data_IF_308393360985
#
_entry.id   IF_308393360985
#
_cell.length_a   1.000
_cell.length_b   1.000
_cell.length_c   1.000
_cell.angle_alpha   90.00
_cell.angle_beta   90.00
_cell.angle_gamma   90.00
#
_symmetry.space_group_name_H-M   'P 1'
#
loop_
_entity.id
_entity.type
_entity.pdbx_description
1 polymer ?
#
# COMPACT_ATOMS: atom_id res chain seq x y z
N UNK A 1 5.15 2.17 15.32
CA UNK A 1 4.97 -0.04 15.16
C UNK A 1 4.95 0.14 13.11
N UNK A 2 4.98 -0.59 12.79
CA UNK A 2 4.83 -0.71 11.01
C UNK A 2 4.14 -2.36 10.94
N UNK A 3 3.37 -1.97 10.34
CA UNK A 3 1.97 -2.91 10.09
C UNK A 3 1.97 -3.76 8.52
N UNK A 4 1.90 -4.93 8.02
CA UNK A 4 0.85 -4.93 6.74
C UNK A 4 0.24 -6.07 6.97
N UNK A 5 -0.69 -5.14 6.64
CA UNK A 5 -2.51 -5.76 6.88
C UNK A 5 -3.32 -5.91 5.38
N UNK A 6 -3.35 -7.46 4.94
CA UNK A 6 -4.47 -7.64 4.09
C UNK A 6 -5.72 -7.75 4.17
N UNK A 7 -6.41 -6.91 3.07
CA UNK A 7 -7.59 -6.40 3.70
C UNK A 7 -8.88 -7.23 2.99
N UNK A 8 -9.58 -7.83 3.14
CA UNK A 8 -10.86 -8.74 2.20
C UNK A 8 -10.70 -7.93 0.66
N UNK A 9 -11.26 -9.14 0.23
CA UNK A 9 -10.96 -8.58 -1.34
C UNK A 9 -12.43 -8.07 -1.90
N UNK A 10 -12.54 -7.22 -2.81
CA UNK A 10 -14.00 -6.77 -3.44
C UNK A 10 -14.67 -7.76 -4.25
N UNK A 11 -14.46 -8.95 -4.50
CA UNK A 11 -14.80 -9.93 -5.05
C UNK A 11 -15.02 -11.01 -5.15
N UNK A 12 -14.12 -11.72 -4.14
CA UNK A 12 -14.13 -12.69 -3.54
C UNK A 12 -13.83 -13.57 -2.23
N UNK A 13 -14.50 -13.78 -1.57
CA UNK A 13 -14.62 -13.70 0.32
C UNK A 13 -15.02 -15.34 0.49
N UNK A 14 -13.98 -16.34 1.08
CA UNK A 14 -14.37 -17.46 1.20
C UNK A 14 -15.00 -17.05 2.81
N UNK A 15 -15.06 -15.93 3.53
CA UNK A 15 -15.17 -15.86 5.48
C UNK A 15 -16.80 -14.75 5.04
N UNK A 16 -17.89 -15.22 5.52
CA UNK A 16 -18.98 -14.61 5.43
C UNK A 16 -18.95 -13.17 6.18
N UNK A 17 -18.06 -13.63 7.29
CA UNK A 17 -17.90 -12.81 8.70
C UNK A 17 -16.57 -11.59 8.67
N UNK A 18 -16.01 -11.85 7.35
CA UNK A 18 -15.22 -10.77 6.60
C UNK A 18 -15.13 -9.28 7.28
N UNK A 19 -16.28 -8.71 6.87
CA UNK A 19 -16.29 -6.95 7.23
C UNK A 19 -16.32 -6.93 8.49
N UNK A 20 -17.07 -8.13 9.77
CA UNK A 20 -16.68 -8.01 10.78
C UNK A 20 -15.30 -8.04 11.25
N UNK A 21 -14.85 -9.05 10.84
CA UNK A 21 -13.05 -9.09 11.51
C UNK A 21 -12.06 -7.79 11.07
N UNK A 22 -12.95 -7.43 9.57
CA UNK A 22 -11.80 -5.86 9.14
C UNK A 22 -12.06 -4.75 9.69
N UNK A 23 -13.44 -4.43 10.18
CA UNK A 23 -14.10 -3.51 10.83
C UNK A 23 -12.82 -3.53 12.09
N UNK A 24 -12.88 -4.62 12.92
CA UNK A 24 -12.98 -4.89 14.34
C UNK A 24 -10.71 -4.89 14.32
N UNK A 25 -10.62 -5.21 13.41
CA UNK A 25 -8.42 -5.07 13.02
C UNK A 25 -8.88 -3.69 12.31
N UNK A 26 -9.17 -3.25 11.70
CA UNK A 26 -8.95 -2.13 11.53
C UNK A 26 -8.86 -0.86 12.96
N UNK A 27 -10.17 -0.83 13.22
CA UNK A 27 -10.17 -0.52 14.57
C UNK A 27 -8.63 -0.05 15.56
N UNK A 28 -7.99 -1.41 15.81
CA UNK A 28 -6.72 -1.12 16.01
C UNK A 28 -6.03 -1.07 15.38
N UNK A 29 -5.79 -1.44 14.64
CA UNK A 29 -4.84 -0.49 13.42
C UNK A 29 -4.19 1.05 13.52
N UNK A 30 -5.51 1.35 13.95
CA UNK A 30 -6.13 2.80 14.18
C UNK A 30 -5.07 4.03 14.99
N UNK A 31 -5.43 2.26 16.10
CA UNK A 31 -5.04 3.04 17.31
C UNK A 31 -3.72 2.87 18.05
N UNK A 32 -3.32 1.74 17.42
CA UNK A 32 -1.90 1.00 17.85
C UNK A 32 -0.95 1.07 17.32
N UNK A 33 -1.00 1.49 15.44
CA UNK A 33 0.23 1.18 14.73
C UNK A 33 0.36 2.63 14.29
N UNK A 34 1.98 3.04 14.36
CA UNK A 34 2.41 4.39 13.47
C UNK A 34 2.12 4.28 11.94
N UNK A 35 1.89 2.78 11.40
CA UNK A 35 2.20 3.06 10.05
C UNK A 35 1.59 1.77 9.22
N UNK A 36 0.57 1.72 8.19
CA UNK A 36 -0.09 0.16 7.96
C UNK A 36 -0.26 0.43 6.54
N UNK A 37 0.91 -0.82 6.10
CA UNK A 37 0.72 -1.17 4.53
C UNK A 37 -0.95 -2.12 4.61
N UNK A 38 -1.54 -1.15 3.66
CA UNK A 38 -2.66 -2.08 3.15
C UNK A 38 -2.26 -2.82 1.71
N UNK A 39 -2.84 -4.25 1.91
CA UNK A 39 -2.50 -4.97 0.89
C UNK A 39 -3.41 -5.51 0.55
N UNK A 40 -4.25 -6.07 -0.73
CA UNK A 40 -5.59 -6.62 -1.00
C UNK A 40 -4.74 -7.42 -2.21
N UNK A 41 -5.23 -8.86 -2.15
CA UNK A 41 -4.98 -10.12 -2.72
C UNK A 41 -5.46 -10.05 -4.17
N UNK A 42 -6.56 -9.20 -4.12
CA UNK A 42 -6.94 -9.47 -5.58
C UNK A 42 -6.61 -8.92 -6.32
N UNK A 43 -5.71 -7.75 -5.83
CA UNK A 43 -4.66 -6.30 -6.51
C UNK A 43 -3.29 -7.62 -6.91
N UNK A 44 -2.94 -8.22 -5.99
CA UNK A 44 -2.08 -8.93 -6.24
C UNK A 44 -2.15 -10.06 -7.02
N UNK A 45 -3.38 -10.27 -7.48
CA UNK A 45 -4.01 -11.61 -8.34
C UNK A 45 -3.76 -10.98 -9.61
N UNK A 46 -4.15 -9.51 -9.97
CA UNK A 46 -4.54 -9.20 -11.37
C UNK A 46 -2.97 -8.66 -11.63
N UNK A 47 -2.01 -7.99 -10.84
CA UNK A 47 -0.42 -8.30 -10.60
C UNK A 47 0.27 -9.37 -11.47
N UNK A 48 0.02 -10.28 -11.08
CA UNK A 48 0.16 -11.82 -11.39
C UNK A 48 -0.03 -12.20 -12.59
N UNK A 49 -1.23 -12.12 -12.87
CA UNK A 49 -2.18 -12.46 -13.98
C UNK A 49 -1.64 -11.39 -15.15
N UNK A 50 -1.86 -10.17 -14.77
CA UNK A 50 -1.85 -8.96 -16.45
C UNK A 50 -0.39 -8.79 -16.09
N UNK A 51 0.64 -8.39 -15.57
CA UNK A 51 1.83 -8.14 -15.81
C UNK A 51 2.92 -9.25 -15.75
N UNK A 52 2.76 -9.69 -14.32
CA UNK A 52 3.70 -11.41 -14.88
C UNK A 52 3.23 -12.29 -15.71
N UNK A 53 2.22 -12.41 -16.14
CA UNK A 53 1.71 -12.77 -17.26
C UNK A 53 1.53 -14.70 -16.56
N UNK A 54 1.24 -14.96 -15.58
CA UNK A 54 1.07 -16.52 -14.67
C UNK A 54 -0.27 -17.29 -14.93
N UNK A 55 -0.27 -17.93 -15.69
CA UNK A 55 -1.86 -18.49 -16.18
C UNK A 55 -2.40 -19.02 -14.96
N UNK A 56 -1.28 -19.66 -13.50
CA UNK A 56 -2.23 -20.03 -12.39
C UNK A 56 -1.57 -19.35 -11.27
N UNK A 57 -1.66 -18.53 -11.15
CA UNK A 57 -1.25 -17.98 -10.01
C UNK A 57 -1.34 -18.24 -8.39
N UNK A 58 -0.55 -18.94 -7.66
CA UNK A 58 -0.84 -19.36 -6.39
C UNK A 58 -0.34 -18.17 -5.37
N UNK A 59 -1.23 -18.73 -4.48
CA UNK A 59 -0.33 -17.68 -2.95
C UNK A 59 0.85 -17.85 -2.37
N UNK A 60 1.93 -18.66 -3.13
CA UNK A 60 3.45 -18.58 -3.30
C UNK A 60 3.60 -17.54 -4.19
N UNK A 61 2.82 -17.36 -4.83
CA UNK A 61 3.29 -16.62 -5.81
C UNK A 61 2.86 -14.94 -5.37
N UNK A 62 1.63 -14.75 -4.90
CA UNK A 62 1.19 -13.62 -4.07
C UNK A 62 2.09 -12.70 -2.97
N UNK A 63 2.47 -14.22 -1.84
CA UNK A 63 3.24 -14.06 -0.91
C UNK A 63 4.66 -13.40 -1.38
N UNK A 64 5.70 -13.96 -2.71
CA UNK A 64 6.51 -13.34 -3.26
C UNK A 64 6.49 -11.90 -3.42
N UNK A 65 5.37 -10.97 -3.85
CA UNK A 65 5.60 -9.99 -4.13
C UNK A 65 5.09 -9.53 -2.64
N UNK A 66 4.07 -9.80 -2.30
CA UNK A 66 4.22 -9.27 -0.70
C UNK A 66 5.46 -9.19 -0.11
N UNK A 67 6.28 -10.35 -0.02
CA UNK A 67 7.89 -10.19 0.53
C UNK A 67 8.97 -9.35 -0.21
N UNK A 68 8.98 -9.29 -1.71
CA UNK A 68 9.30 -8.10 -2.44
C UNK A 68 9.05 -6.69 -1.75
N UNK A 69 7.64 -6.16 -1.31
CA UNK A 69 7.49 -5.34 -1.16
C UNK A 69 8.38 -4.95 0.05
N UNK A 70 7.88 -5.74 0.79
CA UNK A 70 8.50 -5.55 2.55
C UNK A 70 10.41 -5.37 2.29
N UNK A 71 10.54 -6.15 1.70
CA UNK A 71 11.79 -6.51 1.40
C UNK A 71 12.56 -4.59 1.03
N UNK A 72 11.83 -4.43 0.19
CA UNK A 72 12.18 -2.69 -0.40
C UNK A 72 11.43 -1.76 0.68
N UNK A 73 10.94 -2.29 1.86
CA UNK A 73 10.79 -1.33 2.29
C UNK A 73 11.52 -0.96 3.19
N UNK A 74 12.14 -1.89 3.68
CA UNK A 74 13.02 -2.54 4.54
C UNK A 74 14.72 -2.41 4.52
N UNK A 75 14.91 -2.32 3.00
CA UNK A 75 15.96 -2.16 2.46
C UNK A 75 17.18 -1.46 3.03
N UNK A 76 16.73 -0.12 3.66
CA UNK A 76 17.59 0.75 4.30
C UNK A 76 18.11 0.71 5.49
N UNK A 77 17.31 -0.09 6.24
CA UNK A 77 17.67 -0.51 7.20
C UNK A 77 18.87 -1.68 7.31
N UNK A 78 18.57 -2.64 6.26
CA UNK A 78 19.70 -3.85 6.41
C UNK A 78 21.21 -3.55 5.32
N UNK A 79 21.02 -2.68 4.41
CA UNK A 79 22.05 -2.87 3.36
C UNK A 79 22.36 -1.25 3.85
N UNK A 80 23.46 -0.87 3.48
CA UNK A 80 24.44 0.97 2.93
C UNK A 80 23.90 1.53 1.70
N UNK A 81 23.37 2.41 1.80
CA UNK A 81 22.86 3.69 0.58
C UNK A 81 23.61 5.07 0.61
N UNK A 82 23.43 5.48 -0.51
CA UNK A 82 23.84 6.36 -0.18
C UNK A 82 22.77 7.85 0.48
N UNK A 83 21.75 7.49 0.48
CA UNK A 83 20.24 8.49 0.97
C UNK A 83 19.57 7.34 1.79
N UNK A 84 20.30 7.00 3.25
CA UNK A 84 19.57 6.33 3.81
C UNK A 84 18.39 6.95 4.79
N UNK A 85 17.10 6.15 4.90
CA UNK A 85 15.77 6.29 5.64
C UNK A 85 16.14 5.17 6.58
N UNK A 86 15.27 5.26 8.14
CA UNK A 86 14.77 4.19 8.63
C UNK A 86 13.34 4.44 8.62
N UNK A 87 12.32 3.42 9.26
CA UNK A 87 11.23 3.47 9.19
C UNK A 87 10.45 4.23 9.77
N UNK A 88 11.03 5.35 11.03
CA UNK A 88 11.08 6.24 11.79
C UNK A 88 10.98 7.47 11.00
N UNK A 89 11.74 7.28 9.90
CA UNK A 89 11.61 8.51 9.00
C UNK A 89 10.66 8.61 8.11
N UNK A 90 10.77 7.25 7.06
CA UNK A 90 9.33 7.09 6.52
C UNK A 90 8.12 7.45 7.12
N UNK A 91 7.79 7.06 8.49
CA UNK A 91 6.08 7.54 9.69
C UNK A 91 6.75 9.08 9.36
N UNK A 92 7.63 9.72 9.95
CA UNK A 92 7.64 11.10 10.34
C UNK A 92 7.33 11.94 9.08
N UNK A 93 7.73 11.59 7.37
CA UNK A 93 7.96 11.98 6.32
C UNK A 93 6.46 12.00 5.29
N UNK A 94 5.87 10.71 6.07
CA UNK A 94 4.78 9.88 5.38
C UNK A 94 3.39 10.69 6.10
N UNK A 95 3.46 10.51 7.52
CA UNK A 95 1.77 10.82 8.01
C UNK A 95 1.79 12.35 8.17
N UNK A 96 1.11 12.76 7.54
CA UNK A 96 0.50 14.51 8.05
C UNK A 96 0.07 14.49 9.02
N UNK A 97 -0.93 13.42 9.43
CA UNK A 97 -2.16 13.35 10.95
C UNK A 97 -1.90 12.14 11.05
N UNK A 98 -2.05 11.80 12.92
CA UNK A 98 -1.89 11.02 13.51
C UNK A 98 -2.65 9.46 12.86
N UNK A 99 -3.75 10.03 12.30
CA UNK A 99 -4.39 8.49 12.16
C UNK A 99 -4.49 8.11 10.44
N UNK A 100 -3.71 9.23 10.02
CA UNK A 100 -3.57 8.85 8.12
C UNK A 100 -2.67 8.23 7.67
N UNK A 101 -2.14 7.42 8.50
CA UNK A 101 -1.24 6.11 8.46
C UNK A 101 -1.11 5.25 7.46
N UNK A 102 -2.01 5.10 6.80
CA UNK A 102 -2.11 3.66 5.51
C UNK A 102 -1.88 4.35 4.29
N UNK A 103 -1.27 3.13 3.79
CA UNK A 103 -0.23 3.66 2.69
C UNK A 103 -0.81 2.73 1.92
N UNK A 104 -0.52 2.89 0.32
CA UNK A 104 -0.51 1.67 -0.23
C UNK A 104 0.66 1.29 -1.46
N UNK A 105 1.19 0.60 -1.48
CA UNK A 105 2.48 -0.19 -1.78
C UNK A 105 2.29 -0.55 -3.16
N UNK A 106 3.39 -0.44 -3.73
CA UNK A 106 3.82 -0.26 -5.45
C UNK A 106 5.17 -1.32 -5.51
N UNK A 107 5.77 -2.03 -6.52
CA UNK A 107 7.20 -2.68 -7.04
C UNK A 107 6.95 -2.18 -8.30
N UNK A 108 8.62 -2.03 -8.39
CA UNK A 108 9.19 -2.16 -9.67
C UNK A 108 10.04 -2.57 -9.79
N UNK A 109 11.20 -3.05 -11.27
CA UNK A 109 10.25 -3.60 -12.65
C UNK A 109 9.07 -5.08 -12.08
N UNK A 110 8.29 -5.07 -12.57
CA UNK A 110 7.36 -6.30 -12.41
C UNK A 110 7.07 -6.39 -14.01
N UNK A 111 7.66 -8.15 -14.20
CA UNK A 111 7.81 -8.02 -16.06
C UNK A 111 8.11 -9.78 -15.77
N UNK A 112 7.32 -9.96 -16.79
CA UNK A 112 7.36 -11.51 -17.12
C UNK A 112 8.33 -12.33 -17.64
N UNK A 113 8.89 -13.51 -16.98
CA UNK A 113 10.44 -14.10 -17.49
C UNK A 113 10.32 -14.41 -19.08
N UNK A 114 9.67 -14.23 -19.55
CA UNK A 114 10.35 -14.07 -21.07
C UNK A 114 10.77 -12.72 -21.38
N UNK A 115 10.53 -11.60 -20.77
CA UNK A 115 10.43 -10.39 -21.08
C UNK A 115 11.70 -9.69 -20.67
N UNK A 116 12.09 -10.36 -19.49
CA UNK A 116 12.99 -9.61 -18.56
C UNK A 116 14.70 -9.31 -19.28
N UNK A 117 15.41 -10.48 -19.94
CA UNK A 117 16.23 -10.45 -20.92
C UNK A 117 16.11 -8.77 -22.02
N UNK A 118 15.35 -8.44 -22.39
CA UNK A 118 14.70 -7.32 -23.54
C UNK A 118 14.65 -5.95 -23.48
N UNK A 119 14.40 -5.85 -22.05
CA UNK A 119 14.15 -4.91 -21.21
C UNK A 119 15.15 -3.98 -20.70
N UNK A 120 15.44 -3.05 -21.41
CA UNK A 120 16.41 -1.59 -20.92
C UNK A 120 15.55 -1.08 -19.41
N UNK A 121 16.26 -1.70 -18.43
CA UNK A 121 15.83 -1.27 -16.98
C UNK A 121 16.72 0.34 -16.89
N UNK A 122 15.82 1.63 -17.11
CA UNK A 122 16.41 3.08 -16.94
C UNK A 122 15.55 3.41 -15.57
N UNK A 123 16.28 4.10 -14.94
CA UNK A 123 15.42 5.11 -13.97
C UNK A 123 14.26 5.49 -14.43
N UNK A 124 14.21 6.39 -15.45
CA UNK A 124 12.96 6.64 -15.82
C UNK A 124 11.83 5.37 -15.86
N UNK A 125 11.79 4.29 -16.42
CA UNK A 125 11.04 3.35 -16.63
C UNK A 125 10.70 2.88 -15.14
N UNK A 126 11.60 2.52 -14.21
CA UNK A 126 11.40 2.11 -13.04
C UNK A 126 10.08 3.06 -12.20
N UNK A 127 9.99 4.65 -12.48
CA UNK A 127 9.63 5.74 -11.69
C UNK A 127 8.14 5.41 -12.49
N UNK A 128 7.90 5.63 -14.00
CA UNK A 128 7.07 5.11 -14.81
C UNK A 128 6.26 3.65 -14.40
N UNK A 129 6.31 2.44 -14.03
CA UNK A 129 5.80 1.26 -13.45
C UNK A 129 5.48 1.90 -11.76
N UNK A 130 6.22 2.43 -11.22
CA UNK A 130 5.92 2.58 -10.11
C UNK A 130 4.64 3.31 -9.53
N UNK A 131 4.57 4.25 -10.49
CA UNK A 131 3.35 5.13 -9.89
C UNK A 131 2.23 4.58 -11.10
N UNK A 132 2.21 3.51 -11.91
CA UNK A 132 1.48 3.06 -12.65
C UNK A 132 0.24 2.68 -11.66
N UNK A 133 -1.41 2.73 -11.44
CA UNK A 133 -2.45 2.27 -10.78
C UNK A 133 -2.19 0.61 -10.99
N UNK A 134 -1.96 0.07 -12.42
CA UNK A 134 -1.83 -1.49 -12.46
C UNK A 134 -0.99 -1.77 -11.55
N UNK A 135 0.03 -1.40 -10.84
CA UNK A 135 0.90 -1.73 -10.39
C UNK A 135 1.10 -1.75 -8.49
N UNK A 136 -0.39 -0.84 -8.53
CA UNK A 136 -0.67 -1.01 -7.00
C UNK A 136 -0.79 -2.10 -6.33
N UNK A 137 -0.35 -2.65 -5.09
CA UNK A 137 -0.86 -3.81 -4.69
C UNK A 137 -1.82 -3.75 -3.49
N UNK A 138 -2.83 -3.15 -3.62
CA UNK A 138 -4.20 -1.96 -3.27
C UNK A 138 -5.61 -1.80 -4.07
N UNK A 139 -6.58 -2.69 -3.93
CA UNK A 139 -7.65 -2.10 -4.70
C UNK A 139 -7.81 -1.07 -4.25
N UNK A 140 -7.57 -0.02 -4.54
CA UNK A 140 -8.02 1.07 -4.79
C UNK A 140 -7.31 2.08 -5.91
N UNK A 141 -8.19 2.69 -6.82
CA UNK A 141 -7.06 3.57 -7.96
C UNK A 141 -6.96 4.92 -7.32
N UNK A 142 -5.23 5.38 -7.46
CA UNK A 142 -5.03 6.34 -6.94
C UNK A 142 -4.98 7.81 -8.16
N UNK A 143 -5.46 7.92 -8.77
CA UNK A 143 -6.65 8.59 -9.73
C UNK A 143 -7.81 9.05 -9.09
N UNK A 144 -8.42 8.08 -8.20
CA UNK A 144 -9.68 8.50 -8.17
C UNK A 144 -9.48 10.11 -6.66
N UNK A 145 -8.57 10.24 -6.54
CA UNK A 145 -7.90 11.37 -4.67
C UNK A 145 -6.59 11.40 -5.41
N UNK A 146 -6.25 12.28 -4.22
CA UNK A 146 -4.48 12.85 -4.13
C UNK A 146 -3.84 12.01 -2.94
N UNK A 147 -3.01 12.01 -2.94
CA UNK A 147 -1.47 11.82 -2.91
C UNK A 147 -0.99 12.90 -1.97
N UNK A 148 -1.18 12.88 -0.47
CA UNK A 148 -1.05 13.50 0.21
C UNK A 148 0.87 13.81 0.68
N UNK A 149 1.03 12.14 0.63
CA UNK A 149 2.70 12.19 0.77
C UNK A 149 3.12 11.05 -0.25
N UNK A 150 4.02 10.87 -0.84
CA UNK A 150 4.55 9.78 -1.03
C UNK A 150 6.27 9.07 -1.13
N UNK A 151 6.56 7.78 -0.85
CA UNK A 151 7.78 7.29 -0.79
C UNK A 151 8.45 6.40 -1.75
N UNK A 152 9.56 6.94 -2.38
CA UNK A 152 10.08 6.37 -3.33
C UNK A 152 11.41 5.45 -2.64
N UNK A 153 11.71 4.45 -2.92
CA UNK A 153 12.86 3.92 -2.06
C UNK A 153 13.61 2.88 -3.26
N UNK A 154 14.50 3.40 -3.87
CA UNK A 154 15.43 2.82 -4.95
C UNK A 154 16.50 2.00 -4.34
N UNK A 155 16.60 0.52 -5.79
CA UNK A 155 17.56 -0.06 -4.83
C UNK A 155 18.68 -0.01 -6.30
N UNK A 156 19.85 -0.17 -5.97
CA UNK A 156 20.69 -0.64 -7.25
C UNK A 156 21.94 0.52 -7.29
N UNK A 157 23.00 0.54 -8.28
CA UNK A 157 23.92 1.43 -8.99
C UNK A 157 23.15 2.71 -9.35
N UNK A 158 22.55 3.28 -9.14
CA UNK A 158 22.12 4.14 -9.83
C UNK A 158 22.67 6.17 -9.12
N UNK A 159 22.38 6.78 -9.83
CA UNK A 159 22.39 8.36 -9.64
C UNK A 159 21.84 9.10 -8.55
N UNK A 160 21.46 9.09 -7.83
CA UNK A 160 20.61 10.35 -6.70
C UNK A 160 20.29 11.44 -7.67
N UNK A 161 20.66 11.93 -8.75
CA UNK A 161 20.62 13.11 -8.95
C UNK A 161 19.56 12.68 -10.05
N UNK A 162 19.39 11.63 -11.05
CA UNK A 162 18.65 11.17 -11.74
C UNK A 162 17.48 10.71 -11.24
N UNK A 163 17.93 9.99 -9.50
CA UNK A 163 16.51 9.92 -8.92
C UNK A 163 15.28 10.84 -9.08
N UNK A 164 16.33 11.88 -8.26
CA UNK A 164 15.28 13.71 -7.80
C UNK A 164 14.40 14.12 -9.15
N UNK A 165 15.14 14.07 -10.04
CA UNK A 165 15.37 14.83 -11.76
C UNK A 165 13.86 13.69 -12.08
N UNK A 166 13.92 12.43 -12.01
CA UNK A 166 12.43 11.99 -12.07
C UNK A 166 11.37 12.14 -11.26
N UNK A 167 11.48 12.15 -10.11
CA UNK A 167 10.61 12.53 -8.70
C UNK A 167 10.01 14.23 -9.07
N UNK A 168 10.77 14.83 -9.44
CA UNK A 168 10.48 15.89 -9.79
C UNK A 168 9.72 16.51 -10.94
N UNK A 169 10.23 15.36 -12.11
CA UNK A 169 9.36 15.64 -13.22
C UNK A 169 7.80 14.45 -13.08
N UNK A 170 7.58 13.55 -12.28
CA UNK A 170 6.32 12.96 -12.07
C UNK A 170 5.63 13.93 -11.01
N UNK A 171 6.18 14.99 -10.26
CA UNK A 171 5.50 15.99 -9.22
C UNK A 171 5.15 17.06 -10.39
N UNK A 172 5.59 17.24 -11.27
CA UNK A 172 5.22 18.75 -12.38
C UNK A 172 4.32 18.64 -12.81
N UNK A 173 4.14 16.77 -13.88
CA UNK A 173 3.63 16.12 -14.58
C UNK A 173 1.98 15.69 -13.92
N UNK A 174 1.62 15.55 -13.52
CA UNK A 174 0.95 15.18 -12.12
C UNK A 174 0.73 15.78 -10.94
N UNK A 175 0.66 17.07 -11.02
CA UNK A 175 0.20 17.95 -9.91
C UNK A 175 -0.88 18.13 -9.82
N UNK A 176 -1.92 17.47 -10.33
CA UNK A 176 -3.23 17.75 -9.74
C UNK A 176 -3.46 15.91 -8.83
N UNK A 177 -2.43 15.26 -9.13
CA UNK A 177 -2.97 14.32 -8.19
C UNK A 177 -1.98 14.00 -6.75
N UNK A 178 -1.52 15.30 -6.57
CA UNK A 178 -0.63 15.73 -5.06
C UNK A 178 -1.27 16.85 -4.98
N UNK A 179 -1.04 16.94 -3.21
CA UNK A 179 -2.10 17.88 -2.70
C UNK A 179 -0.96 19.36 -2.69
N UNK A 180 -1.67 20.46 -2.57
CA UNK A 180 -1.24 21.75 -2.76
C UNK A 180 -0.34 22.35 -1.53
N UNK A 181 -0.64 22.27 -1.01
CA UNK A 181 -0.66 22.92 0.73
C UNK A 181 0.70 22.18 1.24
N UNK A 182 1.55 20.74 0.61
CA UNK A 182 2.21 19.71 0.95
C UNK A 182 3.39 20.39 0.13
N UNK A 183 4.62 20.84 0.54
CA UNK A 183 5.65 20.93 -0.24
C UNK A 183 6.41 19.96 -0.24
N UNK A 184 6.94 19.58 -1.11
CA UNK A 184 7.64 17.97 -1.39
C UNK A 184 7.17 17.12 -0.88
N UNK A 185 6.18 16.71 -1.20
CA UNK A 185 5.61 15.59 -1.43
C UNK A 185 6.27 14.33 -1.10
N UNK A 186 6.92 14.28 -1.99
CA UNK A 186 7.98 12.91 -2.03
C UNK A 186 9.43 12.71 -1.90
N UNK A 187 9.21 11.27 -0.66
CA UNK A 187 10.40 11.31 -0.07
C UNK A 187 11.44 10.40 -0.61
N UNK A 188 12.62 10.60 -1.09
CA UNK A 188 13.62 9.97 -1.74
C UNK A 188 14.47 9.17 -1.06
N UNK A 189 14.80 7.84 -0.95
CA UNK A 189 15.57 6.89 -0.41
C UNK A 189 16.57 5.81 -1.46
N UNK A 190 17.59 5.39 -1.29
CA UNK A 190 18.72 5.17 -2.35
C UNK A 190 19.47 4.13 -1.72
N UNK A 191 19.47 2.98 -2.15
CA UNK A 191 20.29 1.87 -1.77
C UNK A 191 21.26 1.21 -2.39
N UNK A 192 22.68 0.88 -2.27
CA UNK A 192 23.12 0.37 -3.52
C UNK A 192 23.39 -0.86 -3.27
N UNK A 193 22.73 -1.73 -2.69
CA UNK A 193 22.41 -2.84 -2.85
C UNK A 193 21.31 -3.60 -3.54
N UNK A 194 21.54 -4.10 -4.72
CA UNK A 194 19.82 -4.27 -5.73
C UNK A 194 19.46 -5.89 -5.23
N UNK A 195 18.05 -5.54 -5.31
CA UNK A 195 17.77 -7.70 -5.02
C UNK A 195 18.10 -8.16 -5.77
N UNK A 196 18.29 -9.88 -5.38
CA UNK A 196 18.76 -10.95 -5.94
C UNK A 196 18.18 -10.83 -7.45
N UNK A 197 18.75 -11.07 -8.35
CA UNK A 197 18.46 -11.13 -9.81
C UNK A 197 17.94 -10.22 -10.43
N UNK A 198 17.93 -8.56 -10.32
CA UNK A 198 17.93 -7.83 -10.82
C UNK A 198 18.50 -6.68 -10.51
N UNK A 199 19.11 -5.75 -11.65
CA UNK A 199 20.07 -4.59 -11.86
C UNK A 199 19.57 -3.66 -10.39
N UNK A 200 18.25 -2.80 -10.45
CA UNK A 200 17.89 -1.96 -10.31
C UNK A 200 16.85 -2.55 -9.70
N UNK A 201 15.97 -1.89 -9.20
CA UNK A 201 14.51 -1.78 -8.40
C UNK A 201 14.28 -1.06 -7.65
N UNK A 202 12.86 -0.11 -7.24
CA UNK A 202 11.96 0.47 -6.71
C UNK A 202 10.62 -0.03 -5.82
N UNK A 203 10.61 0.35 -4.62
CA UNK A 203 9.82 0.40 -3.88
C UNK A 203 8.73 1.59 -3.70
N UNK A 204 7.78 1.58 -3.72
CA UNK A 204 6.66 3.01 -3.54
C UNK A 204 5.84 2.04 -2.59
N UNK A 205 5.80 3.30 -1.42
CA UNK A 205 4.68 3.84 -0.27
C UNK A 205 4.50 4.99 -0.91
N UNK A 206 2.86 4.79 -1.09
CA UNK A 206 2.05 6.46 -0.97
C UNK A 206 0.98 6.15 0.11
N UNK A 207 0.74 7.76 0.45
CA UNK A 207 -0.30 8.06 1.08
C UNK A 207 -1.73 8.53 0.88
N UNK A 208 -2.13 7.82 -0.42
CA UNK A 208 -3.35 8.54 -0.75
C UNK A 208 -4.80 8.70 -0.82
N UNK A 209 -5.59 9.52 -0.35
CA UNK A 209 -6.86 9.78 0.03
C UNK A 209 -8.11 8.45 -0.69
N UNK A 210 -7.21 8.55 -1.84
CA UNK A 210 -7.93 6.66 -2.86
C UNK A 210 -7.93 5.66 -1.67
N UNK A 211 -7.65 5.37 -0.75
CA UNK A 211 -7.29 4.27 0.25
C UNK A 211 -8.81 4.66 0.65
N UNK A 212 -9.40 5.78 1.52
CA UNK A 212 -10.82 5.78 1.83
C UNK A 212 -11.79 4.57 0.98
N UNK A 213 -11.79 4.33 -0.35
CA UNK A 213 -12.97 3.40 -0.99
C UNK A 213 -12.65 2.23 -0.54
N UNK A 214 -11.73 1.33 0.20
CA UNK A 214 -11.43 0.53 0.93
C UNK A 214 -12.47 0.36 1.73
N UNK A 215 -12.05 1.14 3.08
CA UNK A 215 -13.16 1.33 4.30
C UNK A 215 -14.38 1.56 3.96
N UNK A 216 -14.37 2.47 3.17
CA UNK A 216 -16.32 2.87 2.72
C UNK A 216 -16.84 1.63 2.39
N UNK A 217 -16.20 0.83 1.08
CA UNK A 217 -16.66 -0.42 0.82
C UNK A 217 -16.55 -1.60 2.21
N UNK A 218 -15.76 -1.41 3.23
CA UNK A 218 -15.80 -2.32 4.21
C UNK A 218 -17.10 -2.03 5.40
N UNK A 219 -16.86 -0.66 5.30
CA UNK A 219 -18.24 0.15 6.11
C UNK A 219 -19.51 -0.46 5.89
N UNK A 220 -19.85 -0.48 4.13
CA UNK A 220 -21.22 -0.45 3.89
C UNK A 220 -21.44 -1.82 4.33
N UNK A 221 -20.85 -2.59 3.86
CA UNK A 221 -20.99 -4.27 4.12
C UNK A 221 -21.02 -4.47 5.26
N UNK A 222 -20.16 -4.15 6.63
CA UNK A 222 -20.26 -4.10 7.95
C UNK A 222 -21.82 -3.61 8.69
N UNK A 223 -22.22 -2.44 8.10
CA UNK A 223 -23.32 -1.85 8.69
C UNK A 223 -24.46 -2.91 8.19
N UNK A 224 -24.62 -3.05 7.04
CA UNK A 224 -25.91 -4.45 6.64
C UNK A 224 -25.71 -5.49 7.28
N UNK A 225 -24.93 -6.14 8.25
CA UNK A 225 -24.57 -6.95 8.93
C UNK A 225 -25.00 -6.96 9.86
N UNK A 226 -24.34 -5.67 10.43
CA UNK A 226 -24.41 -5.08 11.82
C UNK A 226 -26.04 -4.58 12.52
N UNK A 227 -26.73 -4.00 11.33
CA UNK A 227 -28.14 -3.67 11.67
C UNK A 227 -29.04 -4.76 11.38
N UNK A 228 -28.86 -5.52 11.10
CA UNK A 228 -29.47 -7.35 11.39
C UNK A 228 -28.99 -8.30 12.42
N UNK A 229 -28.03 -7.43 13.26
CA UNK A 229 -27.15 -8.39 14.01
C UNK A 229 -27.23 -9.89 13.59
N UNK A 230 -26.39 -10.11 12.24
CA UNK A 230 -26.28 -11.27 11.60
C UNK A 230 -24.96 -11.82 11.90
N UNK A 231 -24.52 -13.23 12.43
CA UNK A 231 -23.71 -13.70 13.17
C UNK A 231 -22.73 -13.32 14.57
N UNK A 232 -23.95 -12.02 15.02
CA UNK A 232 -23.61 -11.37 16.30
C UNK A 232 -23.00 -12.30 17.56
N UNK A 233 -23.98 -13.47 17.66
CA UNK A 233 -23.79 -14.57 18.80
C UNK A 233 -22.63 -14.91 18.66
N UNK A 234 -21.73 -15.40 17.82
CA UNK A 234 -20.46 -16.20 17.57
C UNK A 234 -19.73 -15.44 18.75
N UNK A 235 -19.74 -13.81 18.98
CA UNK A 235 -18.57 -12.70 19.10
C UNK A 235 -19.31 -12.70 20.28
N UNK A 236 -20.42 -12.81 20.51
CA UNK A 236 -21.00 -12.06 21.83
C UNK A 236 -20.59 -13.84 23.01
N UNK A 237 -20.74 -14.79 22.19
CA UNK A 237 -20.54 -16.01 23.12
C UNK A 237 -18.87 -16.44 23.38
N UNK A 238 -17.97 -15.52 22.43
CA UNK A 238 -16.70 -15.47 22.91
C UNK A 238 -16.42 -14.29 23.82
N UNK A 239 -17.02 -14.00 24.26
CA UNK A 239 -17.23 -13.03 25.32
C UNK A 239 -16.77 -11.34 24.78
N UNK A 240 -17.38 -11.06 23.67
CA UNK A 240 -17.27 -10.08 22.98
C UNK A 240 -18.29 -8.99 23.27
N UNK A 241 -18.39 -7.81 23.87
CA UNK A 241 -19.41 -6.60 23.88
C UNK A 241 -19.98 -6.48 22.38
N UNK A 242 -20.85 -6.00 22.41
CA UNK A 242 -21.74 -5.38 20.94
C UNK A 242 -21.42 -3.68 20.79
N UNK A 243 -20.84 -3.49 21.68
CA UNK A 243 -20.24 -1.62 21.95
C UNK A 243 -19.36 -2.03 21.37
N UNK A 244 -18.04 -3.04 21.30
CA UNK A 244 -16.95 -2.82 20.86
C UNK A 244 -17.15 -2.93 19.10
N UNK A 245 -18.26 -4.11 18.60
CA UNK A 245 -18.54 -3.00 17.00
C UNK A 245 -19.36 -1.76 16.86
N UNK A 246 -19.84 -1.20 18.05
CA UNK A 246 -20.31 0.10 17.62
C UNK A 246 -19.79 1.13 17.53
N UNK A 247 -18.54 0.93 18.18
CA UNK A 247 -17.20 1.43 18.53
C UNK A 247 -16.27 1.26 17.26
N UNK A 248 -16.31 0.04 17.00
CA UNK A 248 -15.38 0.14 15.59
C UNK A 248 -15.83 0.66 14.24
N UNK A 249 -17.26 0.35 14.32
CA UNK A 249 -17.82 1.27 13.41
C UNK A 249 -17.83 2.80 13.01
N UNK A 250 -17.96 3.62 14.31
CA UNK A 250 -17.78 4.76 14.62
C UNK A 250 -16.18 5.13 13.87
N UNK A 251 -15.27 4.77 14.48
CA UNK A 251 -14.13 4.90 14.05
C UNK A 251 -13.70 5.10 12.82
N UNK A 252 -14.32 4.01 12.22
CA UNK A 252 -13.91 3.95 10.61
C UNK A 252 -14.62 4.78 10.30
N UNK A 253 -15.74 4.97 10.33
CA UNK A 253 -16.45 6.05 9.60
C UNK A 253 -16.11 8.07 9.76
N UNK A 254 -15.30 7.62 10.80
CA UNK A 254 -14.80 8.96 11.34
C UNK A 254 -13.49 9.10 10.40
N UNK A 255 -12.39 8.11 10.44
CA UNK A 255 -11.27 7.60 9.55
C UNK A 255 -12.16 7.99 8.09
N UNK A 256 -12.55 7.73 7.64
CA UNK A 256 -13.10 7.86 5.96
C UNK A 256 -13.38 9.12 6.03
N UNK A 257 -14.07 9.41 7.06
CA UNK A 257 -14.79 11.25 7.16
C UNK A 257 -13.28 12.38 6.66
N UNK A 258 -12.33 12.05 7.24
CA UNK A 258 -10.94 12.42 7.61
C UNK A 258 -10.11 12.41 6.25
N UNK A 259 -10.56 11.39 5.46
CA UNK A 259 -9.76 10.84 4.14
C UNK A 259 -10.37 11.80 3.14
N UNK A 260 -11.43 12.38 3.02
CA UNK A 260 -12.58 12.91 2.70
C UNK A 260 -11.97 14.44 2.17
#
# INVERSE_FOLDING_TARGET
>A
MTAFSVVPSPKVSNVIVEPYNATLALHQLIENTDQCVILDNEALYDICFRTLKLTKPTFGDLNHLVSTAMSGITCSLRFPGQLNSDLRKVATNLVPFPRLHFFMAGFSPLTSRGNQQYRALSVAELTSQMFDAKNMMCAADPRHGRYLTAAAMFRGRMSTKECEEQMFNVTNKNSSYFVEWIPNNIKLSVCDIPPKGLPMSATFLGNSTSIMEIFKRVGEQFAVMHRRKAWLHWYTAEGMDEMEFTEAESNMNDLVSEYQ
#
